data_IF_676132747233
#
_entry.id   IF_676132747233
#
_cell.length_a   1.000
_cell.length_b   1.000
_cell.length_c   1.000
_cell.angle_alpha   90.00
_cell.angle_beta   90.00
_cell.angle_gamma   90.00
#
_symmetry.space_group_name_H-M   'P 1'
#
loop_
_entity.id
_entity.type
_entity.pdbx_description
1 polymer ?
#
# COMPACT_ATOMS: atom_id res chain seq x y z
N UNK A 1 27.10 30.32 -32.42
CA UNK A 1 26.56 30.02 -30.18
C UNK A 1 25.68 28.36 -30.32
N UNK A 2 26.40 28.01 -30.41
CA UNK A 2 26.19 26.10 -29.81
C UNK A 2 25.03 26.13 -28.91
N UNK A 3 23.70 25.54 -28.84
CA UNK A 3 22.82 25.61 -27.46
C UNK A 3 22.46 23.76 -28.03
N UNK A 4 23.63 23.36 -26.97
CA UNK A 4 23.24 22.04 -26.62
C UNK A 4 21.90 21.18 -26.22
N UNK A 5 21.34 20.74 -26.31
CA UNK A 5 19.92 20.13 -26.17
C UNK A 5 20.53 19.00 -25.24
N UNK A 6 20.67 18.87 -24.02
CA UNK A 6 20.52 18.24 -23.49
C UNK A 6 19.50 17.28 -23.41
N UNK A 7 19.52 15.82 -23.80
CA UNK A 7 18.81 14.91 -24.24
C UNK A 7 18.20 14.21 -22.08
N UNK A 8 17.20 14.31 -21.89
CA UNK A 8 16.69 13.95 -20.70
C UNK A 8 16.25 12.50 -20.90
N UNK A 9 17.53 11.76 -20.09
CA UNK A 9 17.05 10.45 -20.69
C UNK A 9 15.73 10.18 -19.48
N UNK A 10 14.82 10.36 -20.06
CA UNK A 10 14.01 9.76 -19.42
C UNK A 10 14.24 7.81 -18.92
N UNK A 11 14.76 7.50 -17.75
CA UNK A 11 14.55 6.48 -17.11
C UNK A 11 13.48 5.64 -17.21
N UNK A 12 13.91 4.36 -17.79
CA UNK A 12 12.42 3.22 -18.02
C UNK A 12 11.20 3.09 -16.75
N UNK A 13 10.32 3.86 -16.86
CA UNK A 13 9.43 3.61 -15.50
C UNK A 13 9.73 1.74 -14.54
N UNK A 14 10.04 2.19 -13.85
CA UNK A 14 9.91 1.29 -12.97
C UNK A 14 8.57 0.36 -12.66
N UNK A 15 8.68 -1.05 -13.18
CA UNK A 15 7.53 -1.86 -12.99
C UNK A 15 6.77 -1.25 -11.58
N UNK A 16 5.57 -1.10 -11.89
CA UNK A 16 4.76 -0.64 -10.61
C UNK A 16 4.12 -1.59 -9.95
N UNK A 17 3.78 -2.08 -8.58
CA UNK A 17 3.37 -2.80 -7.87
C UNK A 17 1.67 -1.60 -8.19
N UNK A 18 0.37 -1.73 -8.79
CA UNK A 18 -0.90 -1.44 -8.57
C UNK A 18 -1.62 -2.73 -8.21
N UNK A 19 -2.23 -2.01 -7.29
CA UNK A 19 -3.28 -2.84 -6.81
C UNK A 19 -4.77 -2.64 -7.28
N UNK A 20 -5.04 -4.02 -7.23
CA UNK A 20 -6.49 -4.14 -7.98
C UNK A 20 -7.69 -4.23 -6.75
N UNK A 21 -8.28 -2.85 -6.78
CA UNK A 21 -8.86 -1.94 -5.65
C UNK A 21 -10.02 -3.01 -5.71
N UNK A 22 -10.13 -3.89 -6.63
CA UNK A 22 -11.16 -4.83 -6.80
C UNK A 22 -11.45 -5.87 -5.38
N UNK A 23 -10.03 -6.66 -5.41
CA UNK A 23 -9.70 -7.29 -4.42
C UNK A 23 -10.16 -6.98 -3.11
N UNK A 24 -10.09 -5.60 -2.86
CA UNK A 24 -10.83 -5.57 -1.23
C UNK A 24 -11.98 -5.81 -1.32
N UNK A 25 -12.97 -5.90 -2.26
CA UNK A 25 -13.98 -6.03 -2.44
C UNK A 25 -14.73 -7.47 -2.97
N UNK A 26 -13.69 -8.22 -3.17
CA UNK A 26 -13.37 -10.02 -4.05
C UNK A 26 -13.13 -11.03 -3.44
N UNK A 27 -13.17 -11.84 -2.78
CA UNK A 27 -12.34 -12.83 -2.11
C UNK A 27 -11.31 -13.43 -3.46
N UNK A 28 -12.11 -13.89 -4.12
CA UNK A 28 -11.59 -14.75 -5.53
C UNK A 28 -10.04 -13.55 -5.53
N UNK A 29 -10.56 -12.63 -6.18
CA UNK A 29 -9.48 -11.46 -6.84
C UNK A 29 -8.70 -10.89 -5.56
N UNK A 30 -8.85 -11.47 -4.30
CA UNK A 30 -7.86 -11.14 -2.87
C UNK A 30 -7.33 -11.91 -3.11
N UNK A 31 -7.10 -13.78 -3.45
CA UNK A 31 -6.24 -14.54 -3.42
C UNK A 31 -5.82 -14.64 -4.38
N UNK A 32 -6.11 -14.38 -5.66
CA UNK A 32 -5.74 -13.77 -7.12
C UNK A 32 -4.01 -13.13 -6.81
N UNK A 33 -4.43 -11.57 -6.23
CA UNK A 33 -3.61 -10.61 -5.83
C UNK A 33 -2.50 -11.33 -4.66
N UNK A 34 -3.14 -11.78 -4.00
CA UNK A 34 -1.89 -12.15 -2.40
C UNK A 34 -0.96 -12.95 -3.46
N UNK A 35 -1.44 -13.70 -4.20
CA UNK A 35 -0.67 -15.11 -5.14
C UNK A 35 0.19 -13.90 -6.02
N UNK A 36 -0.24 -13.19 -6.68
CA UNK A 36 0.56 -12.49 -7.51
C UNK A 36 1.56 -11.60 -6.90
N UNK A 37 1.21 -10.63 -5.77
CA UNK A 37 2.52 -10.36 -4.78
C UNK A 37 3.81 -11.26 -4.27
N UNK A 38 3.34 -12.65 -4.22
CA UNK A 38 3.93 -13.53 -3.45
C UNK A 38 4.66 -14.50 -4.59
N UNK A 39 4.28 -13.82 -5.76
CA UNK A 39 4.96 -15.03 -7.01
C UNK A 39 6.08 -14.28 -7.52
N UNK A 40 6.67 -12.49 -7.05
CA UNK A 40 7.28 -11.73 -7.99
C UNK A 40 8.71 -12.25 -7.76
N UNK A 41 9.50 -12.94 -8.56
CA UNK A 41 11.40 -13.31 -8.33
C UNK A 41 11.76 -11.93 -7.33
N UNK A 42 13.12 -12.24 -7.35
CA UNK A 42 14.26 -11.49 -6.92
C UNK A 42 13.96 -9.84 -7.61
N UNK A 43 14.70 -10.16 -9.12
CA UNK A 43 14.72 -8.92 -9.56
C UNK A 43 13.21 -8.12 -10.02
N UNK A 44 12.13 -8.34 -9.73
CA UNK A 44 10.94 -7.97 -9.57
C UNK A 44 10.65 -7.19 -8.67
N UNK A 45 10.84 -8.04 -7.41
CA UNK A 45 10.24 -7.88 -5.93
C UNK A 45 11.36 -6.41 -5.44
N UNK A 46 12.87 -6.58 -5.92
CA UNK A 46 13.78 -5.56 -5.91
C UNK A 46 13.23 -3.88 -6.52
N UNK A 47 12.74 -4.36 -7.56
CA UNK A 47 12.70 -2.80 -8.40
C UNK A 47 11.26 -2.44 -7.94
N UNK A 48 10.10 -3.30 -7.73
CA UNK A 48 8.81 -2.52 -6.71
C UNK A 48 9.36 -1.86 -5.62
N UNK A 49 10.28 -2.64 -4.81
CA UNK A 49 10.50 -1.96 -3.27
C UNK A 49 11.27 -0.80 -3.11
N UNK A 50 12.52 -1.22 -4.23
CA UNK A 50 13.34 0.32 -4.40
C UNK A 50 14.49 0.45 -3.60
N UNK A 51 14.26 1.42 -3.06
CA UNK A 51 15.16 2.25 -2.10
C UNK A 51 14.44 2.03 -0.36
N UNK A 52 13.29 1.18 -0.35
CA UNK A 52 12.13 0.88 0.60
C UNK A 52 13.79 0.09 1.75
N UNK A 53 13.33 1.20 2.83
CA UNK A 53 14.51 0.12 4.23
C UNK A 53 13.53 -0.45 4.84
N UNK A 54 13.86 -1.52 5.53
CA UNK A 54 12.95 -2.64 6.12
C UNK A 54 11.95 -1.67 7.41
N UNK A 55 13.25 -1.02 8.54
CA UNK A 55 12.60 -0.09 9.73
C UNK A 55 11.32 0.52 9.23
N UNK A 56 11.54 1.44 7.98
CA UNK A 56 10.32 2.68 7.76
C UNK A 56 9.35 1.59 7.13
N UNK A 57 9.40 0.20 6.50
CA UNK A 57 8.59 0.18 5.80
C UNK A 57 7.63 -0.96 7.34
N UNK A 58 7.92 -1.26 7.79
CA UNK A 58 7.89 -2.04 9.32
C UNK A 58 6.90 -1.02 9.91
N UNK A 59 7.23 0.22 10.40
CA UNK A 59 6.84 1.38 10.77
C UNK A 59 5.22 1.83 10.01
N UNK A 60 5.21 1.65 8.48
CA UNK A 60 4.03 1.79 8.19
C UNK A 60 3.38 0.82 8.19
N UNK A 61 3.79 -0.48 7.86
CA UNK A 61 2.97 -1.85 8.46
C UNK A 61 2.30 -1.62 9.25
N UNK A 62 2.83 -1.47 10.66
CA UNK A 62 2.33 -1.68 11.70
C UNK A 62 0.93 -0.55 12.37
N UNK A 63 1.27 0.58 11.68
CA UNK A 63 0.07 1.62 11.81
C UNK A 63 -0.58 1.62 11.12
N UNK A 64 -0.70 0.98 9.47
CA UNK A 64 -1.68 1.09 8.59
C UNK A 64 -2.62 -0.35 8.91
N UNK A 65 -1.59 -1.69 9.73
CA UNK A 65 -2.21 -2.63 9.87
C UNK A 65 -2.86 -2.30 11.34
N UNK A 66 -2.25 -1.56 11.96
CA UNK A 66 -3.40 -1.39 13.49
C UNK A 66 -4.43 -0.47 12.88
N UNK A 67 -4.29 0.26 12.55
CA UNK A 67 -5.76 1.36 11.60
C UNK A 67 -7.04 0.40 11.39
N UNK A 68 -6.72 -0.76 10.41
CA UNK A 68 -7.52 -1.54 9.79
C UNK A 68 -7.72 -2.01 10.57
N UNK A 69 -6.97 -3.22 11.05
CA UNK A 69 -7.28 -4.02 12.24
C UNK A 69 -8.66 -3.53 13.30
N UNK A 70 -8.25 -2.44 13.78
CA UNK A 70 -9.23 -1.20 14.91
C UNK A 70 -10.65 -1.21 13.67
N UNK A 71 -10.65 -1.05 12.79
CA UNK A 71 -12.23 -0.68 11.88
C UNK A 71 -12.70 -1.75 11.22
N UNK A 72 -11.92 -3.16 10.99
CA UNK A 72 -12.35 -4.53 10.89
C UNK A 72 -12.97 -4.83 12.06
N UNK A 73 -12.85 -4.61 13.29
CA UNK A 73 -13.23 -5.09 14.60
C UNK A 73 -14.31 -4.33 15.17
N UNK A 74 -14.86 -2.76 14.52
CA UNK A 74 -15.30 -2.30 15.04
C UNK A 74 -17.23 -2.62 15.07
N UNK A 75 -17.70 -2.67 16.09
CA UNK A 75 -18.74 -3.38 16.54
C UNK A 75 -20.39 -2.33 15.66
N UNK A 76 -19.95 -1.20 15.75
CA UNK A 76 -20.61 -0.01 15.20
C UNK A 76 -20.02 0.79 14.57
N UNK A 77 -20.20 2.16 13.79
CA UNK A 77 -20.25 3.22 12.80
C UNK A 77 -18.94 3.69 14.37
N UNK A 78 -18.07 4.13 14.04
CA UNK A 78 -16.93 5.40 14.75
C UNK A 78 -16.22 6.17 13.61
N UNK A 79 -16.47 7.09 13.83
CA UNK A 79 -15.61 8.17 12.76
C UNK A 79 -14.26 8.03 12.68
N UNK A 80 -14.31 8.69 14.21
CA UNK A 80 -12.53 8.25 14.75
C UNK A 80 -11.87 7.57 14.17
N UNK A 81 -12.44 6.45 13.58
CA UNK A 81 -11.28 5.62 13.09
C UNK A 81 -11.17 5.64 11.49
N UNK A 82 -11.96 6.57 11.26
CA UNK A 82 -11.34 7.64 9.76
C UNK A 82 -10.13 8.24 9.53
N UNK A 83 -10.25 8.90 11.07
CA UNK A 83 -9.18 9.80 11.02
C UNK A 83 -7.78 9.29 11.37
N UNK A 84 -8.15 7.78 12.19
CA UNK A 84 -6.54 7.25 12.31
C UNK A 84 -6.50 6.33 11.05
N UNK A 85 -6.93 6.52 9.73
CA UNK A 85 -6.89 5.77 8.53
C UNK A 85 -6.27 7.27 8.11
N UNK A 86 -6.48 8.01 8.48
CA UNK A 86 -5.99 9.45 7.58
C UNK A 86 -4.80 9.47 8.14
N UNK A 87 -4.29 9.87 9.39
CA UNK A 87 -2.85 9.67 10.12
C UNK A 87 -2.01 8.86 9.57
N UNK A 88 -2.35 7.50 9.15
CA UNK A 88 -1.93 6.25 8.30
C UNK A 88 -1.39 6.49 6.83
N UNK A 89 -2.21 7.60 6.38
CA UNK A 89 -1.67 7.93 5.16
C UNK A 89 -1.01 9.14 5.00
N UNK A 90 -1.03 10.44 6.09
CA UNK A 90 -0.06 10.98 6.69
C UNK A 90 1.42 10.36 7.12
N UNK A 91 1.35 9.39 7.86
CA UNK A 91 2.83 8.65 7.95
C UNK A 91 2.80 8.03 6.60
N UNK A 92 2.63 7.42 5.57
CA UNK A 92 3.22 6.87 4.14
C UNK A 92 3.58 7.90 3.39
N UNK A 93 2.98 8.96 3.53
CA UNK A 93 3.58 9.99 2.54
C UNK A 93 4.74 10.63 3.47
N UNK A 94 4.83 10.89 4.62
CA UNK A 94 5.93 11.44 5.60
C UNK A 94 6.85 10.51 5.13
N UNK A 95 6.67 9.61 5.28
CA UNK A 95 8.01 7.90 4.99
C UNK A 95 8.46 8.35 3.60
N UNK A 96 7.35 8.42 2.38
CA UNK A 96 8.11 8.67 0.77
C UNK A 96 8.82 9.68 1.14
N UNK A 97 8.08 11.14 1.33
CA UNK A 97 8.82 12.40 1.21
C UNK A 97 10.27 12.36 1.75
N UNK A 98 10.52 11.50 2.71
CA UNK A 98 11.94 11.33 3.93
C UNK A 98 12.79 10.02 2.41
N UNK A 99 12.49 10.40 1.12
CA UNK A 99 13.02 8.89 0.77
C UNK A 99 13.02 7.41 1.54
N UNK A 100 12.28 6.85 2.45
CA UNK A 100 12.49 6.20 2.84
C UNK A 100 12.08 4.84 2.57
N UNK A 101 10.69 4.64 2.10
CA UNK A 101 9.95 3.96 1.07
C UNK A 101 9.96 4.32 0.00
N UNK A 102 9.81 3.26 -1.33
CA UNK A 102 9.63 3.59 -2.78
C UNK A 102 8.41 4.22 -3.29
N UNK A 103 8.69 4.86 -4.18
CA UNK A 103 7.27 5.09 -5.03
C UNK A 103 5.94 3.93 -4.69
N UNK A 104 6.52 2.98 -5.56
CA UNK A 104 5.75 1.78 -5.50
C UNK A 104 5.17 1.72 -4.65
N UNK A 105 5.82 0.92 -3.24
CA UNK A 105 5.15 1.05 -2.28
C UNK A 105 4.15 2.15 -1.56
N UNK A 106 5.00 3.11 -1.86
CA UNK A 106 4.01 4.23 -0.92
C UNK A 106 2.77 4.09 -1.46
N UNK A 107 2.40 4.21 -3.11
CA UNK A 107 1.29 4.01 -3.73
C UNK A 107 0.33 3.36 -3.46
N UNK A 108 1.03 2.17 -3.18
CA UNK A 108 0.04 0.50 -3.50
C UNK A 108 -0.58 0.68 -2.22
N UNK A 109 0.48 1.28 -0.44
CA UNK A 109 -0.98 1.39 0.51
C UNK A 109 -1.36 2.41 0.48
N UNK A 110 -1.00 3.39 -0.24
CA UNK A 110 -2.03 4.95 -0.36
C UNK A 110 -3.27 4.08 -1.12
N UNK A 111 -3.37 3.50 -2.29
CA UNK A 111 -4.41 3.25 -3.02
C UNK A 111 -4.97 2.30 -1.80
N UNK A 112 -4.53 1.30 -1.04
CA UNK A 112 -5.13 0.31 -0.67
C UNK A 112 -6.13 0.99 0.83
N UNK A 113 -5.40 2.16 1.21
CA UNK A 113 -6.33 2.75 2.07
C UNK A 113 -7.08 3.78 1.79
N UNK A 114 -7.07 4.20 0.40
CA UNK A 114 -8.28 4.90 0.22
C UNK A 114 -9.15 4.17 -0.02
N UNK A 115 -9.07 3.09 -0.33
CA UNK A 115 -10.19 1.91 -0.92
C UNK A 115 -11.31 1.62 0.19
N UNK A 116 -10.56 1.47 1.22
CA UNK A 116 -11.35 1.32 2.84
C UNK A 116 -11.71 2.74 3.46
N UNK A 117 -11.49 3.85 2.90
CA UNK A 117 -12.32 5.42 3.31
C UNK A 117 -13.48 5.71 2.10
N UNK A 118 -13.20 4.86 1.22
CA UNK A 118 -14.08 5.43 0.43
C UNK A 118 -15.40 4.42 0.43
N UNK A 119 -15.05 3.21 0.77
CA UNK A 119 -16.11 2.00 1.03
C UNK A 119 -16.46 2.77 2.81
N UNK A 120 -15.71 3.17 3.42
CA UNK A 120 -16.78 3.39 4.99
C UNK A 120 -17.94 4.97 5.06
N UNK A 121 -17.22 5.45 3.71
CA UNK A 121 -18.32 6.74 3.67
C UNK A 121 -19.33 6.23 2.51
N UNK A 122 -19.62 5.09 2.06
CA UNK A 122 -20.61 4.53 1.71
C UNK A 122 -21.68 3.60 2.12
N UNK A 123 -20.78 2.21 3.16
CA UNK A 123 -21.31 1.33 3.71
C UNK A 123 -20.54 1.10 5.18
N UNK A 124 -20.72 1.12 6.29
CA UNK A 124 -19.84 0.74 7.20
C UNK A 124 -19.52 -0.67 7.63
N UNK A 125 -20.56 -1.31 7.51
CA UNK A 125 -20.50 -2.63 7.54
C UNK A 125 -19.62 -3.27 6.75
N UNK A 126 -19.93 -2.79 5.18
CA UNK A 126 -18.75 -3.34 4.35
C UNK A 126 -17.42 -2.92 4.11
N UNK A 127 -17.29 -1.86 4.68
CA UNK A 127 -16.02 -1.04 5.04
C UNK A 127 -15.03 -1.89 5.64
N UNK A 128 -16.09 -2.79 7.11
CA UNK A 128 -15.24 -3.53 8.28
C UNK A 128 -15.03 -4.93 7.46
N UNK A 129 -15.27 -5.51 6.18
CA UNK A 129 -15.18 -6.29 5.59
C UNK A 129 -13.76 -6.40 4.50
N UNK A 130 -13.84 -4.70 4.00
CA UNK A 130 -12.95 -4.42 3.01
C UNK A 130 -11.58 -4.08 3.90
N UNK A 131 -11.73 -3.58 5.28
CA UNK A 131 -10.71 -3.52 6.19
C UNK A 131 -9.69 -4.70 5.93
N UNK A 132 -10.57 -6.34 6.17
CA UNK A 132 -9.97 -7.18 6.51
C UNK A 132 -9.44 -7.85 5.19
N UNK A 133 -9.50 -7.71 4.18
CA UNK A 133 -9.47 -7.97 3.14
C UNK A 133 -7.93 -6.82 2.58
N UNK A 134 -7.83 -5.83 2.83
CA UNK A 134 -7.09 -4.59 3.07
C UNK A 134 -5.90 -5.12 3.86
N UNK A 135 -6.11 -5.80 4.76
CA UNK A 135 -4.91 -5.94 5.79
C UNK A 135 -4.38 -7.07 5.40
N UNK A 136 -4.75 -7.97 4.72
CA UNK A 136 -4.36 -9.49 3.87
C UNK A 136 -3.41 -9.04 2.82
N UNK A 137 -3.72 -7.95 2.27
CA UNK A 137 -2.81 -7.62 1.25
C UNK A 137 -1.75 -6.84 1.50
N UNK A 138 -1.96 -6.19 2.60
CA UNK A 138 -0.46 -5.37 3.07
C UNK A 138 0.30 -6.02 4.12
N UNK A 139 -0.29 -7.84 4.57
CA UNK A 139 0.48 -9.06 4.75
C UNK A 139 1.54 -9.40 3.66
N UNK A 140 0.61 -9.30 2.40
CA UNK A 140 1.28 -9.72 1.54
C UNK A 140 2.42 -8.97 0.79
N UNK A 141 2.08 -7.81 0.89
CA UNK A 141 3.62 -6.82 0.75
C UNK A 141 4.51 -6.97 1.89
N UNK A 142 3.90 -6.80 3.23
CA UNK A 142 5.16 -7.05 4.18
C UNK A 142 6.25 -8.34 3.56
N UNK A 143 5.91 -9.05 3.02
CA UNK A 143 6.51 -10.88 2.68
C UNK A 143 7.15 -10.13 1.89
N UNK A 144 7.33 -9.56 0.48
CA UNK A 144 7.60 -9.56 -0.51
C UNK A 144 8.54 -8.13 0.21
N UNK A 145 8.47 -7.16 0.77
CA UNK A 145 9.43 -6.71 1.35
C UNK A 145 10.64 -6.84 2.45
N UNK A 146 9.99 -7.76 3.65
CA UNK A 146 10.82 -8.24 4.14
C UNK A 146 12.25 -9.14 3.52
N UNK A 147 11.28 -9.98 2.61
CA UNK A 147 12.31 -11.30 1.71
C UNK A 147 13.19 -10.83 0.97
N UNK A 148 13.14 -9.17 0.38
CA UNK A 148 13.99 -8.43 -0.28
C UNK A 148 15.10 -7.10 -0.39
N UNK A 149 14.71 -6.75 1.09
CA UNK A 149 15.28 -5.86 1.52
C UNK A 149 16.77 -6.44 2.23
#
# INVERSE_FOLDING_TARGET
MNFTQKFSSRSPRAPQLEVNVNALRNEDLLVQEVRRILSHGFEEARRIIGKTSITAYRRVHEVVASALDRLASAGKRDTSLLVDLSKALILVRYQYARDQISEGIARYVEDVVKGVLDEAGKDWENARKVARNARTLLDALAVLVYEYT
#
